data_IF_802093341408
#
_entry.id   IF_802093341408
#
_cell.length_a   1.000
_cell.length_b   1.000
_cell.length_c   1.000
_cell.angle_alpha   90.00
_cell.angle_beta   90.00
_cell.angle_gamma   90.00
#
_symmetry.space_group_name_H-M   'P 1'
#
loop_
_entity.id
_entity.type
_entity.pdbx_description
1 polymer ?
#
# COMPACT_ATOMS: atom_id res chain seq x y z
N UNK A 1 -6.92 -41.29 26.27
CA UNK A 1 -7.74 -41.03 25.02
C UNK A 1 -7.08 -39.40 24.67
N UNK A 2 -5.72 -39.76 23.85
CA UNK A 2 -4.81 -38.44 23.39
C UNK A 2 -5.55 -37.61 22.15
N UNK A 3 -6.82 -36.80 22.34
CA UNK A 3 -7.77 -35.45 21.49
C UNK A 3 -6.29 -35.21 19.98
N UNK A 4 -6.87 -35.36 19.24
CA UNK A 4 -5.51 -34.78 18.08
C UNK A 4 -6.25 -32.86 18.17
N UNK A 5 -5.15 -32.75 17.68
CA UNK A 5 -5.38 -31.15 16.66
C UNK A 5 -5.35 -30.56 17.41
N UNK A 6 -4.91 -29.48 18.24
CA UNK A 6 -5.09 -28.18 19.01
C UNK A 6 -3.69 -27.77 18.60
N UNK A 7 -3.55 -26.85 17.84
CA UNK A 7 -2.03 -26.40 17.17
C UNK A 7 -2.02 -25.07 18.39
N UNK A 8 -3.01 -24.41 18.77
CA UNK A 8 -3.48 -23.48 19.72
C UNK A 8 -3.34 -23.35 21.22
N UNK A 9 -3.13 -24.28 21.63
CA UNK A 9 -3.00 -24.80 23.09
C UNK A 9 -1.92 -24.25 23.82
N UNK A 10 -1.78 -23.83 24.51
CA UNK A 10 -0.47 -22.94 25.13
C UNK A 10 0.58 -23.77 26.01
N UNK A 11 0.38 -25.40 25.88
CA UNK A 11 1.04 -26.38 25.76
C UNK A 11 2.29 -26.47 24.49
N UNK A 12 1.61 -26.42 23.93
CA UNK A 12 2.19 -26.63 22.47
C UNK A 12 3.27 -25.24 22.04
N UNK A 13 3.22 -24.43 22.65
CA UNK A 13 4.14 -22.38 21.93
C UNK A 13 4.84 -23.10 23.52
N UNK A 14 4.95 -24.19 24.52
CA UNK A 14 5.81 -24.27 25.16
C UNK A 14 6.93 -24.95 24.41
N UNK A 15 6.14 -25.80 23.94
CA UNK A 15 7.33 -26.78 23.14
C UNK A 15 8.28 -26.47 21.71
N UNK A 16 7.67 -25.43 21.57
CA UNK A 16 8.04 -24.78 20.15
C UNK A 16 9.07 -23.84 20.73
N UNK A 17 9.28 -22.90 21.80
CA UNK A 17 9.90 -22.19 22.45
C UNK A 17 10.82 -22.82 23.66
N UNK A 18 10.95 -24.11 24.34
CA UNK A 18 11.49 -24.56 25.23
C UNK A 18 12.85 -24.14 25.13
N UNK A 19 13.48 -23.16 24.36
CA UNK A 19 15.20 -23.07 24.62
C UNK A 19 15.13 -21.64 23.95
N UNK A 20 14.23 -20.65 23.68
CA UNK A 20 14.63 -19.45 23.63
C UNK A 20 13.95 -18.03 24.26
N UNK A 21 14.13 -17.37 24.37
CA UNK A 21 13.71 -15.76 25.03
C UNK A 21 12.04 -15.77 25.09
N UNK A 22 11.23 -16.31 25.83
CA UNK A 22 9.32 -16.40 25.64
C UNK A 22 8.99 -15.26 25.79
N UNK A 23 9.94 -13.71 26.06
CA UNK A 23 8.88 -12.55 26.53
C UNK A 23 9.38 -11.98 25.35
N UNK A 24 9.65 -12.23 23.91
CA UNK A 24 10.04 -11.02 22.84
C UNK A 24 9.36 -12.59 21.50
N UNK A 25 8.50 -12.52 21.80
CA UNK A 25 7.72 -12.99 20.50
C UNK A 25 5.66 -13.10 20.24
N UNK A 26 5.33 -13.55 19.37
CA UNK A 26 3.80 -13.58 19.26
C UNK A 26 3.31 -14.39 20.20
N UNK A 27 4.15 -14.96 20.83
CA UNK A 27 3.21 -15.73 22.20
C UNK A 27 2.58 -14.88 23.26
N UNK A 28 3.40 -13.44 23.34
CA UNK A 28 3.42 -12.65 24.56
C UNK A 28 2.17 -11.54 24.03
N UNK A 29 1.73 -11.01 22.85
CA UNK A 29 0.92 -10.35 22.02
C UNK A 29 -0.71 -11.44 22.28
N UNK A 30 -0.44 -12.60 22.34
CA UNK A 30 -2.04 -13.15 22.86
C UNK A 30 -2.82 -13.73 23.76
N UNK A 31 -1.53 -13.79 24.67
CA UNK A 31 -1.52 -13.37 26.42
C UNK A 31 -2.00 -12.11 26.67
N UNK A 32 -2.08 -10.98 25.87
CA UNK A 32 -2.55 -9.81 26.58
C UNK A 32 -3.87 -9.17 26.19
N UNK A 33 -4.31 -10.34 24.99
CA UNK A 33 -5.36 -9.53 24.23
C UNK A 33 -6.68 -9.78 25.20
N UNK A 34 -7.28 -10.04 25.78
CA UNK A 34 -8.26 -10.62 26.54
C UNK A 34 -8.97 -9.21 27.39
N UNK A 35 -7.82 -8.81 28.10
CA UNK A 35 -8.25 -7.92 29.18
C UNK A 35 -8.44 -6.49 28.50
N UNK A 36 -7.60 -6.23 27.31
CA UNK A 36 -8.17 -4.71 26.42
C UNK A 36 -9.21 -5.10 25.79
N UNK A 37 -9.29 -6.02 25.19
CA UNK A 37 -10.63 -6.36 24.69
C UNK A 37 -12.26 -6.02 26.09
N UNK A 38 -11.87 -6.80 26.83
CA UNK A 38 -13.33 -6.42 27.60
C UNK A 38 -12.94 -5.02 28.32
N UNK A 39 -11.86 -4.40 28.53
CA UNK A 39 -12.16 -2.99 29.03
C UNK A 39 -12.85 -1.98 27.80
N UNK A 40 -12.04 -2.44 26.70
CA UNK A 40 -13.00 -1.72 25.23
C UNK A 40 -14.79 -1.51 24.90
N UNK A 41 -14.99 -3.10 25.58
CA UNK A 41 -16.67 -3.39 25.42
C UNK A 41 -17.26 -2.72 26.52
N UNK A 42 -16.67 -2.75 27.77
CA UNK A 42 -17.15 -2.03 28.83
C UNK A 42 -17.16 -0.31 28.33
N UNK A 43 -16.48 0.23 28.13
CA UNK A 43 -16.03 1.69 27.59
C UNK A 43 -17.21 1.93 26.54
N UNK A 44 -17.35 0.98 25.81
CA UNK A 44 -18.33 1.48 24.29
C UNK A 44 -19.60 1.14 24.95
N UNK A 45 -20.27 0.52 25.95
CA UNK A 45 -21.12 0.13 26.76
C UNK A 45 -21.54 1.14 27.79
N UNK A 46 -20.83 1.67 28.06
CA UNK A 46 -21.25 2.86 29.16
C UNK A 46 -20.81 4.30 28.58
N UNK A 47 -20.58 4.57 27.07
CA UNK A 47 -20.87 5.24 26.41
C UNK A 47 -21.98 5.81 26.05
N UNK A 48 -22.61 4.61 24.94
CA UNK A 48 -23.49 4.23 24.65
C UNK A 48 -24.97 4.55 25.72
N UNK A 49 -24.76 3.92 26.82
CA UNK A 49 -26.10 4.62 27.59
C UNK A 49 -26.05 5.75 28.26
N UNK A 50 -25.05 6.47 28.43
CA UNK A 50 -25.03 8.15 28.50
C UNK A 50 -25.36 8.65 27.51
N UNK A 51 -24.94 8.27 26.32
CA UNK A 51 -25.73 8.88 25.01
C UNK A 51 -27.59 8.80 25.21
N UNK A 52 -27.90 7.79 25.37
CA UNK A 52 -29.13 7.19 25.52
C UNK A 52 -30.02 7.87 26.78
N UNK A 53 -29.26 7.74 27.77
CA UNK A 53 -29.92 8.47 29.27
C UNK A 53 -29.45 10.00 29.22
N UNK A 54 -29.27 10.71 28.50
CA UNK A 54 -28.69 12.12 28.37
C UNK A 54 -30.22 12.68 27.54
N UNK A 55 -30.87 12.26 26.93
CA UNK A 55 -32.16 13.31 26.78
C UNK A 55 -33.09 12.91 27.48
N UNK A 56 -32.97 11.94 28.34
CA UNK A 56 -34.32 11.71 29.81
C UNK A 56 -33.85 12.48 30.77
N UNK A 57 -32.20 13.20 31.00
CA UNK A 57 -32.10 14.20 32.06
C UNK A 57 -32.27 15.36 31.11
N UNK A 58 -31.98 15.86 30.21
CA UNK A 58 -32.41 17.26 30.08
C UNK A 58 -33.72 17.24 29.45
N UNK A 59 -34.76 16.46 30.03
CA UNK A 59 -36.42 16.66 29.49
C UNK A 59 -36.92 17.68 30.93
N UNK A 60 -36.28 18.30 31.87
CA UNK A 60 -36.58 19.40 32.18
C UNK A 60 -37.13 20.59 32.06
N UNK A 61 -38.41 21.10 32.07
CA UNK A 61 -39.12 22.38 32.12
C UNK A 61 -38.68 23.41 30.68
N UNK A 62 -39.00 23.14 29.05
CA UNK A 62 -38.83 23.29 28.28
C UNK A 62 -40.83 23.86 28.10
N UNK A 63 -41.31 25.17 28.94
CA UNK A 63 -42.41 25.86 28.25
C UNK A 63 -42.64 25.86 26.73
N UNK A 64 -43.76 24.96 26.28
CA UNK A 64 -44.41 25.20 25.33
C UNK A 64 -45.20 26.30 24.53
N UNK A 65 -44.54 27.11 23.59
CA UNK A 65 -45.32 27.85 23.52
C UNK A 65 -45.90 27.77 22.24
N UNK A 66 -46.94 27.97 21.85
CA UNK A 66 -47.91 27.17 20.89
C UNK A 66 -48.17 28.45 20.00
N UNK A 67 -47.21 28.38 18.53
CA UNK A 67 -47.55 29.65 17.66
C UNK A 67 -48.78 28.72 16.69
N UNK A 68 -49.59 29.26 16.85
CA UNK A 68 -50.79 28.99 15.39
C UNK A 68 -50.51 29.27 14.38
N UNK A 69 -50.17 28.54 13.14
CA UNK A 69 -50.51 29.11 12.13
C UNK A 69 -50.79 28.08 11.22
N UNK A 70 -52.70 29.08 10.81
CA UNK A 70 -53.43 28.22 9.44
C UNK A 70 -53.24 27.53 8.41
N UNK A 71 -53.74 26.53 8.03
CA UNK A 71 -54.30 26.05 6.63
C UNK A 71 -53.50 26.48 5.17
N UNK A 72 -52.87 25.36 4.87
CA UNK A 72 -52.78 25.74 3.33
C UNK A 72 -51.93 24.92 2.67
N UNK A 73 -52.98 23.54 2.15
CA UNK A 73 -52.52 23.38 0.94
C UNK A 73 -51.81 21.53 0.83
N UNK A 74 -52.19 20.75 0.36
CA UNK A 74 -52.36 19.22 -0.25
C UNK A 74 -50.84 19.37 -1.57
N UNK A 75 -49.75 18.74 -1.04
CA UNK A 75 -49.52 18.24 -2.31
C UNK A 75 -48.98 16.79 -1.73
N UNK A 76 -49.63 15.86 -1.90
CA UNK A 76 -49.02 14.19 -2.18
C UNK A 76 -48.33 13.78 -3.32
N UNK A 77 -46.81 14.24 -2.93
CA UNK A 77 -45.53 13.75 -2.99
C UNK A 77 -45.23 12.17 -2.96
N UNK A 78 -45.87 11.46 -3.72
CA UNK A 78 -45.52 9.63 -3.28
C UNK A 78 -44.10 9.62 -4.24
N UNK A 79 -43.46 9.71 -3.09
CA UNK A 79 -42.05 9.41 -3.50
C UNK A 79 -42.06 7.50 -3.53
N UNK A 80 -41.96 7.30 -4.86
CA UNK A 80 -41.63 5.90 -4.80
C UNK A 80 -40.48 5.46 -4.53
N UNK A 81 -40.10 4.67 -3.34
CA UNK A 81 -39.22 4.29 -2.77
C UNK A 81 -38.52 3.33 -4.07
N UNK A 82 -37.29 3.17 -4.56
CA UNK A 82 -37.58 2.27 -5.23
C UNK A 82 -36.39 1.14 -4.21
N UNK A 83 -36.61 0.09 -4.49
CA UNK A 83 -36.14 -0.62 -3.53
C UNK A 83 -34.52 -1.02 -3.75
N UNK A 84 -33.57 -0.97 -3.25
CA UNK A 84 -32.40 -0.81 -2.70
C UNK A 84 -31.82 -2.01 -3.57
N UNK A 85 -31.24 -2.08 -4.35
CA UNK A 85 -30.93 -3.33 -5.11
C UNK A 85 -29.06 -3.85 -4.19
N UNK A 86 -29.41 -4.62 -3.18
CA UNK A 86 -28.51 -4.92 -2.44
C UNK A 86 -27.93 -6.06 -3.35
N UNK A 87 -26.31 -5.65 -4.45
CA UNK A 87 -25.68 -7.05 -4.71
C UNK A 87 -25.31 -7.72 -3.85
N UNK A 88 -26.06 -9.26 -4.37
CA UNK A 88 -25.86 -10.38 -3.48
C UNK A 88 -24.37 -10.46 -3.82
N UNK A 89 -23.42 -11.02 -2.54
CA UNK A 89 -21.94 -11.22 -2.29
C UNK A 89 -21.73 -11.95 -3.54
N UNK A 90 -20.80 -11.54 -4.61
CA UNK A 90 -20.41 -12.41 -5.55
C UNK A 90 -19.33 -13.70 -5.42
N UNK A 91 -20.31 -14.77 -5.35
CA UNK A 91 -19.76 -16.00 -5.07
C UNK A 91 -18.24 -16.21 -6.15
N UNK A 92 -17.36 -16.45 -4.92
CA UNK A 92 -16.01 -16.73 -5.18
C UNK A 92 -16.18 -18.03 -6.81
N UNK A 93 -16.37 -17.48 -7.75
CA UNK A 93 -15.78 -19.32 -8.72
C UNK A 93 -14.49 -18.99 -8.36
N UNK A 94 -13.68 -19.99 -7.79
CA UNK A 94 -12.79 -20.51 -7.93
C UNK A 94 -12.64 -21.06 -8.92
N UNK A 95 -11.18 -20.85 -9.88
CA UNK A 95 -11.18 -21.94 -10.80
C UNK A 95 -10.59 -23.05 -10.46
N UNK A 96 -11.30 -23.78 -11.03
CA UNK A 96 -11.03 -25.45 -11.28
C UNK A 96 -9.47 -25.41 -11.42
N UNK A 97 -8.55 -25.60 -10.47
CA UNK A 97 -7.13 -26.42 -10.48
C UNK A 97 -7.61 -27.45 -11.32
N UNK A 98 -6.57 -27.49 -12.62
CA UNK A 98 -6.59 -28.56 -13.47
C UNK A 98 -5.75 -29.41 -12.52
N UNK A 99 -5.94 -30.84 -12.47
CA UNK A 99 -4.87 -31.55 -11.52
C UNK A 99 -3.87 -32.16 -13.01
N UNK A 100 -2.91 -31.17 -12.80
CA UNK A 100 -1.85 -31.64 -13.41
C UNK A 100 -1.85 -33.37 -12.74
N UNK A 101 -1.80 -34.37 -14.06
CA UNK A 101 -1.89 -35.58 -14.15
C UNK A 101 -0.31 -36.27 -13.92
N UNK A 102 0.72 -36.42 -13.37
CA UNK A 102 1.84 -36.99 -13.73
C UNK A 102 1.65 -37.88 -14.51
N UNK A 103 2.15 -37.83 -15.68
CA UNK A 103 2.25 -39.43 -16.62
C UNK A 103 3.51 -40.08 -15.74
N UNK A 104 3.17 -41.57 -15.19
CA UNK A 104 4.45 -42.00 -14.89
C UNK A 104 4.87 -42.62 -16.13
N UNK A 105 5.74 -42.93 -16.03
CA UNK A 105 7.07 -43.93 -17.22
C UNK A 105 7.73 -44.72 -16.04
N UNK A 106 7.57 -45.93 -16.02
CA UNK A 106 8.01 -47.04 -15.38
C UNK A 106 9.16 -47.28 -15.93
N UNK A 107 9.93 -48.29 -15.52
CA UNK A 107 11.34 -48.72 -15.58
C UNK A 107 12.05 -49.51 -17.05
N UNK A 108 12.76 -49.04 -17.87
CA UNK A 108 14.26 -49.91 -17.96
C UNK A 108 15.65 -50.06 -18.65
N UNK A 109 16.45 -50.39 -17.97
CA UNK A 109 17.62 -50.52 -18.03
C UNK A 109 17.86 -51.15 -19.04
N UNK A 110 18.99 -51.02 -20.13
CA UNK A 110 20.21 -51.28 -20.54
C UNK A 110 21.53 -50.45 -20.43
N UNK A 111 22.72 -51.63 -20.31
CA UNK A 111 24.04 -51.23 -19.83
C UNK A 111 24.49 -50.65 -21.51
N UNK A 112 25.77 -50.18 -20.91
CA UNK A 112 27.15 -50.40 -22.18
C UNK A 112 27.78 -48.65 -22.15
N UNK A 113 28.55 -48.32 -21.53
CA UNK A 113 29.87 -48.64 -21.57
C UNK A 113 30.85 -47.53 -22.98
N UNK A 114 31.24 -46.32 -22.13
CA UNK A 114 32.85 -46.19 -23.15
C UNK A 114 33.79 -45.39 -21.56
N UNK A 115 34.80 -45.72 -21.55
CA UNK A 115 36.08 -45.29 -20.31
C UNK A 115 36.29 -43.96 -21.07
N UNK A 116 36.77 -42.93 -20.36
CA UNK A 116 37.36 -41.98 -20.76
C UNK A 116 38.62 -42.31 -19.54
N UNK A 117 39.58 -42.13 -19.88
CA UNK A 117 40.95 -42.15 -19.16
C UNK A 117 41.82 -40.92 -18.83
N UNK A 118 42.31 -40.52 -17.94
CA UNK A 118 43.11 -39.68 -17.48
C UNK A 118 44.23 -38.96 -18.16
N UNK A 119 44.62 -37.79 -17.88
CA UNK A 119 46.08 -37.22 -18.06
C UNK A 119 45.96 -36.39 -16.41
N UNK A 120 47.07 -36.14 -15.75
CA UNK A 120 46.91 -35.78 -14.28
C UNK A 120 48.90 -34.64 -14.70
N UNK A 121 48.12 -33.50 -13.66
CA UNK A 121 49.02 -32.72 -13.21
C UNK A 121 50.23 -32.22 -12.98
N UNK A 122 50.96 -31.24 -12.78
CA UNK A 122 50.88 -30.28 -11.40
C UNK A 122 51.62 -29.02 -11.31
N UNK A 123 51.34 -28.52 -10.06
CA UNK A 123 52.20 -27.46 -9.08
C UNK A 123 52.28 -26.43 -9.31
N UNK A 124 51.90 -26.06 -7.92
CA UNK A 124 52.74 -25.12 -6.59
C UNK A 124 52.04 -23.20 -7.02
N UNK A 125 52.02 -22.47 -6.07
CA UNK A 125 52.31 -21.85 -5.23
C UNK A 125 53.35 -20.95 -4.68
N UNK A 126 52.97 -19.72 -3.99
CA UNK A 126 53.80 -18.44 -3.59
C UNK A 126 55.29 -17.86 -3.16
N UNK A 127 55.50 -16.87 -3.72
CA UNK A 127 56.59 -16.26 -2.78
C UNK A 127 56.36 -14.71 -2.83
N UNK A 128 56.47 -13.83 -1.64
CA UNK A 128 56.84 -12.65 -1.49
C UNK A 128 57.86 -11.75 -1.74
N UNK A 129 57.87 -10.82 -1.82
CA UNK A 129 58.89 -9.65 -1.20
C UNK A 129 58.62 -8.20 -1.68
N UNK A 130 58.57 -6.79 -1.29
CA UNK A 130 59.48 -6.27 -0.49
C UNK A 130 59.61 -4.65 -0.50
N UNK A 131 59.40 -3.86 0.85
CA UNK A 131 58.98 -2.75 0.80
C UNK A 131 59.87 -1.72 -0.07
N UNK A 132 59.13 -0.95 -0.12
CA UNK A 132 60.38 0.54 -0.78
C UNK A 132 58.98 1.82 -0.76
N UNK A 133 59.72 2.72 0.41
CA UNK A 133 59.16 4.35 0.53
C UNK A 133 59.64 5.21 -0.15
N UNK A 134 59.12 5.69 -1.38
CA UNK A 134 59.64 7.71 -1.17
C UNK A 134 58.69 8.62 -0.91
N UNK A 135 58.95 9.36 -0.43
CA UNK A 135 58.07 10.76 0.51
C UNK A 135 58.34 11.93 -1.40
N UNK A 136 56.97 12.21 -1.78
CA UNK A 136 57.50 13.67 -2.48
C UNK A 136 55.81 14.06 -2.20
N UNK A 137 56.56 15.55 -1.25
CA UNK A 137 55.56 16.59 -1.03
C UNK A 137 55.41 17.61 -2.60
N UNK A 138 54.06 17.43 -2.07
CA UNK A 138 54.03 18.54 -3.32
C UNK A 138 52.67 19.52 -1.35
N UNK A 139 53.25 20.44 -1.12
CA UNK A 139 52.32 21.82 -0.80
C UNK A 139 52.54 22.50 -2.32
N UNK A 140 51.49 22.53 -2.70
CA UNK A 140 51.01 24.23 -2.89
C UNK A 140 49.52 24.43 -2.94
N UNK A 141 49.24 25.48 -1.89
CA UNK A 141 47.77 25.99 -2.20
C UNK A 141 47.23 26.51 -3.56
N UNK A 142 46.43 26.74 -3.98
CA UNK A 142 45.27 27.63 -4.42
C UNK A 142 44.32 26.98 -5.17
N UNK A 143 43.21 27.69 -3.52
CA UNK A 143 41.97 28.53 -3.88
C UNK A 143 41.30 28.57 -5.77
N UNK A 144 39.86 27.36 -5.42
CA UNK A 144 39.03 27.47 -6.27
C UNK A 144 37.73 27.42 -5.24
N UNK A 145 37.53 28.84 -5.17
CA UNK A 145 35.97 29.22 -5.26
C UNK A 145 34.96 28.10 -4.64
N UNK A 146 34.40 28.69 -3.32
CA UNK A 146 33.56 28.25 -2.95
C UNK A 146 32.19 28.83 -3.42
N UNK A 147 31.83 28.15 -4.36
CA UNK A 147 30.47 28.13 -5.33
C UNK A 147 29.81 27.43 -4.45
N UNK A 148 29.25 27.15 -3.61
CA UNK A 148 27.95 26.19 -2.46
C UNK A 148 27.21 26.58 -3.29
N UNK A 149 26.78 26.16 -4.48
CA UNK A 149 25.58 25.90 -4.82
C UNK A 149 24.98 24.52 -3.87
N UNK A 150 24.36 25.42 -3.17
CA UNK A 150 23.40 24.49 -2.50
C UNK A 150 22.08 24.20 -3.27
N UNK A 151 22.58 22.92 -3.38
CA UNK A 151 21.88 21.76 -4.09
C UNK A 151 20.68 21.48 -2.90
N UNK A 152 19.76 21.33 -3.14
CA UNK A 152 19.03 21.30 -2.09
C UNK A 152 19.45 19.73 -1.37
N UNK A 153 19.55 19.74 -0.10
CA UNK A 153 19.44 18.85 0.71
C UNK A 153 18.68 17.28 0.67
N UNK A 154 18.49 16.61 -0.56
CA UNK A 154 17.94 15.60 -0.89
C UNK A 154 17.35 14.44 0.13
N UNK A 155 16.48 14.69 0.51
CA UNK A 155 15.89 14.25 1.61
C UNK A 155 15.16 13.23 1.19
N UNK A 156 15.29 11.91 1.69
CA UNK A 156 14.52 10.58 1.61
C UNK A 156 13.18 10.92 1.29
N UNK A 157 12.03 10.33 0.10
CA UNK A 157 10.51 10.42 0.11
C UNK A 157 10.06 9.41 1.08
N UNK A 158 9.01 9.98 1.93
CA UNK A 158 8.48 9.04 2.77
C UNK A 158 7.19 8.99 2.27
N UNK A 159 6.49 7.72 2.82
CA UNK A 159 5.10 7.41 2.76
C UNK A 159 3.70 8.35 3.20
N UNK A 160 4.07 8.46 4.39
CA UNK A 160 3.39 9.27 5.63
C UNK A 160 3.72 10.32 6.02
N UNK A 161 2.78 11.28 6.36
CA UNK A 161 3.24 12.75 6.83
C UNK A 161 1.60 13.06 7.39
N UNK A 162 1.79 14.28 8.15
CA UNK A 162 0.71 15.16 8.53
C UNK A 162 0.13 15.72 8.06
N UNK A 163 0.59 16.42 6.77
CA UNK A 163 -0.39 16.96 5.56
C UNK A 163 0.23 15.65 4.65
N UNK A 164 -0.28 15.32 3.40
CA UNK A 164 -0.67 14.92 2.64
C UNK A 164 -0.22 15.58 1.71
N UNK A 165 0.25 15.38 0.20
CA UNK A 165 0.56 16.46 -0.84
C UNK A 165 -1.21 16.32 -1.54
N UNK A 166 -1.79 17.73 -2.17
CA UNK A 166 -2.69 17.88 -2.71
C UNK A 166 -2.20 18.21 -3.72
N UNK A 167 -3.65 17.93 -4.66
CA UNK A 167 -3.65 18.57 -6.47
C UNK A 167 -4.12 19.99 -6.32
N UNK A 168 -3.51 21.08 -6.96
CA UNK A 168 -4.05 22.32 -6.97
C UNK A 168 -5.61 22.47 -6.87
N UNK A 169 -5.90 22.82 -6.53
CA UNK A 169 -7.74 22.75 -6.40
C UNK A 169 -8.40 21.53 -5.75
N UNK A 170 -7.48 20.40 -4.98
CA UNK A 170 -8.12 19.59 -4.41
C UNK A 170 -8.39 18.36 -5.30
N UNK A 171 -8.61 17.09 -4.34
CA UNK A 171 -9.18 16.05 -5.57
C UNK A 171 -10.28 16.73 -6.47
N UNK A 172 -11.32 17.55 -6.39
CA UNK A 172 -12.28 17.49 -7.55
C UNK A 172 -11.62 17.90 -8.67
N UNK A 173 -10.36 18.95 -8.66
CA UNK A 173 -10.09 19.35 -9.92
C UNK A 173 -9.20 18.77 -10.37
N UNK A 174 -8.48 17.65 -9.67
CA UNK A 174 -7.85 16.58 -10.03
C UNK A 174 -9.03 15.36 -10.77
N UNK A 175 -9.64 15.16 -10.24
CA UNK A 175 -10.71 14.03 -11.27
C UNK A 175 -11.05 15.38 -12.26
N UNK A 176 -11.62 16.21 -12.50
CA UNK A 176 -11.97 16.83 -14.11
C UNK A 176 -10.63 17.29 -14.57
N UNK A 177 -9.02 17.46 -14.10
CA UNK A 177 -7.91 17.51 -15.06
C UNK A 177 -8.07 15.94 -15.41
N UNK A 178 -8.26 15.00 -15.09
CA UNK A 178 -7.89 13.47 -15.44
C UNK A 178 -9.29 13.23 -16.45
N UNK A 179 -10.56 13.56 -16.14
CA UNK A 179 -11.20 13.16 -16.59
C UNK A 179 -10.83 14.33 -18.41
N UNK A 180 -10.47 15.01 -18.37
CA UNK A 180 -10.49 16.93 -19.52
C UNK A 180 -9.19 15.42 -20.28
N UNK A 181 -8.16 15.27 -19.51
CA UNK A 181 -6.89 14.78 -20.14
C UNK A 181 -6.59 13.16 -20.04
N UNK A 182 -7.34 12.68 -19.93
CA UNK A 182 -7.63 11.46 -20.24
C UNK A 182 -7.77 10.66 -21.79
N UNK A 183 -6.84 9.69 -22.17
CA UNK A 183 -7.69 9.52 -23.68
C UNK A 183 -7.65 8.23 -23.37
N UNK A 184 -8.89 7.65 -23.98
CA UNK A 184 -9.44 6.09 -23.89
C UNK A 184 -8.35 5.29 -25.11
N UNK A 185 -7.00 4.70 -25.31
CA UNK A 185 -6.12 4.23 -25.84
C UNK A 185 -7.46 3.21 -27.28
N UNK A 186 -7.16 3.54 -28.46
CA UNK A 186 -8.28 2.85 -29.58
C UNK A 186 -8.35 1.42 -29.32
N UNK A 187 -6.77 0.73 -29.27
CA UNK A 187 -6.45 -0.71 -29.32
C UNK A 187 -7.02 -1.26 -28.07
N UNK A 188 -6.95 -0.66 -26.54
CA UNK A 188 -7.51 -0.95 -25.59
C UNK A 188 -9.43 -0.91 -25.60
N UNK A 189 -9.92 0.05 -26.48
CA UNK A 189 -11.16 0.33 -26.81
C UNK A 189 -11.78 -0.86 -27.43
N UNK A 190 -10.86 -1.51 -28.23
CA UNK A 190 -11.45 -2.62 -29.61
C UNK A 190 -11.34 -3.56 -28.89
N UNK A 191 -10.62 -4.16 -28.08
CA UNK A 191 -10.25 -5.41 -26.99
C UNK A 191 -11.49 -4.94 -26.06
N UNK A 192 -12.35 -4.46 -25.36
CA UNK A 192 -12.94 -4.34 -24.48
C UNK A 192 -12.54 -3.34 -22.73
N UNK A 193 -11.03 -3.64 -22.69
CA UNK A 193 -10.17 -3.52 -21.83
C UNK A 193 -10.30 -2.54 -20.64
N UNK A 194 -11.14 -3.35 -19.80
CA UNK A 194 -11.07 -2.21 -18.95
C UNK A 194 -10.62 -2.40 -17.32
N UNK A 195 -10.35 -1.49 -16.48
CA UNK A 195 -9.64 -1.76 -15.17
C UNK A 195 -9.19 -0.54 -14.43
N UNK A 196 -8.67 -0.40 -13.23
CA UNK A 196 -7.40 0.28 -12.61
C UNK A 196 -5.59 0.41 -12.69
N UNK A 197 -5.83 1.70 -13.48
CA UNK A 197 -4.14 1.59 -13.12
C UNK A 197 -3.70 2.46 -12.20
N UNK A 198 -2.42 1.76 -11.23
CA UNK A 198 -2.08 2.16 -10.06
C UNK A 198 -0.88 3.07 -10.27
N UNK A 199 -0.39 4.27 -10.02
CA UNK A 199 0.79 5.19 -10.40
C UNK A 199 1.03 5.38 -9.13
N UNK A 200 2.44 5.08 -8.73
CA UNK A 200 2.78 5.71 -7.67
C UNK A 200 4.24 7.00 -8.55
N UNK A 201 3.94 7.81 -7.59
CA UNK A 201 5.30 8.97 -7.92
C UNK A 201 5.44 9.74 -6.39
N UNK A 202 6.21 10.47 -6.42
CA UNK A 202 7.06 11.50 -5.78
C UNK A 202 6.48 12.75 -5.68
N UNK A 203 5.94 13.09 -4.85
CA UNK A 203 5.81 14.67 -4.65
C UNK A 203 7.18 15.39 -4.45
N UNK A 204 7.70 16.16 -5.14
CA UNK A 204 8.83 16.66 -3.98
C UNK A 204 8.13 18.36 -3.43
N UNK A 205 9.59 18.76 -2.18
CA UNK A 205 9.14 19.87 -1.59
C UNK A 205 8.54 21.54 -2.22
N UNK A 206 8.64 21.19 -3.69
CA UNK A 206 8.58 22.45 -4.52
C UNK A 206 7.38 21.79 -5.51
N UNK A 207 6.46 20.86 -5.16
CA UNK A 207 5.33 20.42 -5.82
C UNK A 207 5.65 19.88 -7.30
N UNK A 208 6.52 19.85 -7.81
CA UNK A 208 7.10 18.95 -8.62
C UNK A 208 6.80 17.48 -8.54
N UNK A 209 6.84 16.64 -9.58
CA UNK A 209 6.06 15.34 -10.00
C UNK A 209 7.80 14.68 -10.03
N UNK A 210 8.26 14.10 -9.97
CA UNK A 210 8.95 12.85 -9.64
C UNK A 210 9.11 11.24 -9.77
N UNK A 211 10.03 10.45 -9.68
CA UNK A 211 10.34 8.80 -9.89
C UNK A 211 8.63 8.11 -10.30
N UNK A 212 7.88 8.73 -11.21
CA UNK A 212 6.65 8.32 -11.79
C UNK A 212 7.06 6.22 -12.30
N UNK A 213 6.15 5.68 -11.86
CA UNK A 213 6.50 4.57 -11.14
C UNK A 213 4.75 3.74 -11.58
N UNK A 214 4.37 2.82 -12.60
CA UNK A 214 3.21 1.87 -12.54
C UNK A 214 3.19 0.88 -11.51
N UNK A 215 3.19 1.02 -10.50
CA UNK A 215 2.14 -0.09 -9.81
C UNK A 215 2.12 -1.40 -10.15
N UNK A 216 0.61 -1.14 -10.46
CA UNK A 216 -0.26 -2.04 -11.37
C UNK A 216 -0.74 -1.60 -12.65
N UNK A 217 -0.07 -1.98 -13.79
CA UNK A 217 -1.19 -2.02 -14.85
C UNK A 217 -2.18 -2.90 -15.15
N UNK A 218 -2.79 -2.49 -16.19
CA UNK A 218 -3.96 -3.47 -17.00
C UNK A 218 -3.72 -3.94 -18.22
N UNK A 219 -3.05 -2.65 -19.30
CA UNK A 219 -3.04 -2.95 -20.63
C UNK A 219 -1.63 -1.84 -20.78
N UNK A 220 -0.84 -2.11 -21.75
CA UNK A 220 -0.22 -1.63 -22.25
C UNK A 220 -0.25 0.00 -22.74
N UNK A 221 -0.75 0.14 -23.33
CA UNK A 221 -1.70 1.41 -24.08
C UNK A 221 -2.57 2.66 -23.01
N UNK A 222 -3.09 1.85 -22.30
CA UNK A 222 -3.69 2.71 -20.96
C UNK A 222 -2.41 2.84 -19.93
N UNK A 223 -1.65 2.23 -19.38
CA UNK A 223 -0.69 2.17 -18.79
C UNK A 223 0.64 3.46 -19.43
N UNK A 224 1.02 3.71 -20.39
CA UNK A 224 1.23 4.65 -20.92
C UNK A 224 0.64 5.84 -21.34
N UNK A 225 -0.73 5.80 -21.59
CA UNK A 225 -1.67 7.22 -20.95
C UNK A 225 -1.44 8.04 -19.98
N UNK A 226 -1.71 6.53 -19.45
CA UNK A 226 -1.77 6.84 -17.45
C UNK A 226 -0.14 7.69 -17.60
N UNK A 227 0.51 7.31 -17.54
CA UNK A 227 1.85 7.75 -17.53
C UNK A 227 1.82 9.24 -17.96
N UNK A 228 1.47 9.66 -19.12
CA UNK A 228 1.73 11.06 -20.13
C UNK A 228 0.89 11.63 -19.05
N UNK A 229 -0.57 11.56 -18.55
CA UNK A 229 -1.21 12.44 -17.87
C UNK A 229 -0.63 12.70 -16.79
N UNK A 230 0.48 11.88 -15.76
CA UNK A 230 0.55 12.10 -14.49
C UNK A 230 1.84 13.43 -14.93
N UNK A 231 2.84 12.90 -15.78
CA UNK A 231 3.57 13.86 -16.06
C UNK A 231 3.36 15.18 -16.30
N UNK A 232 2.16 15.39 -17.04
CA UNK A 232 1.14 16.49 -17.41
C UNK A 232 1.03 17.32 -16.40
N UNK A 233 0.69 16.61 -15.33
CA UNK A 233 0.37 17.29 -14.10
C UNK A 233 0.42 18.93 -13.62
N UNK A 234 -0.14 19.86 -13.14
CA UNK A 234 0.59 20.90 -12.52
C UNK A 234 1.63 21.05 -11.43
N UNK A 235 1.63 21.87 -10.96
CA UNK A 235 3.23 21.98 -9.75
C UNK A 235 1.25 21.10 -8.20
N UNK A 236 2.01 20.53 -7.48
CA UNK A 236 0.74 19.34 -6.35
C UNK A 236 1.78 21.17 -5.41
N UNK A 237 0.51 20.72 -4.38
CA UNK A 237 0.51 21.32 -2.80
C UNK A 237 1.59 20.20 -2.30
N UNK A 238 2.89 20.09 -1.84
CA UNK A 238 3.39 19.47 -1.46
C UNK A 238 3.08 19.35 0.04
N UNK A 239 3.49 17.73 0.72
CA UNK A 239 3.46 17.41 1.73
C UNK A 239 4.14 18.09 2.88
N UNK A 240 4.00 18.25 4.52
CA UNK A 240 4.21 18.75 5.23
C UNK A 240 4.28 17.58 6.54
N UNK A 241 5.45 17.86 6.99
CA UNK A 241 5.65 17.61 8.24
C UNK A 241 6.73 18.19 9.49
N UNK A 242 6.12 18.22 10.93
CA UNK A 242 5.90 19.17 11.44
C UNK A 242 6.37 20.76 10.83
N UNK A 243 5.32 21.14 10.17
CA UNK A 243 5.25 22.55 9.27
C UNK A 243 6.51 22.46 8.06
N UNK A 244 7.74 21.72 8.07
CA UNK A 244 8.42 21.75 6.87
C UNK A 244 7.82 20.67 5.85
N UNK A 245 8.10 20.98 4.31
CA UNK A 245 7.72 20.35 3.24
C UNK A 245 8.74 19.63 3.01
N UNK A 246 8.00 18.08 3.04
CA UNK A 246 8.86 17.44 2.86
C UNK A 246 8.47 16.34 1.21
N UNK A 247 9.81 15.14 0.69
CA UNK A 247 9.53 14.81 -0.50
C UNK A 247 8.11 12.87 -0.12
N UNK A 248 7.15 13.54 -0.79
CA UNK A 248 6.10 11.99 -0.16
C UNK A 248 5.27 10.91 -1.67
N UNK A 249 5.89 10.34 -1.44
CA UNK A 249 5.07 9.25 -2.22
C UNK A 249 3.88 8.94 -2.09
N UNK A 250 3.36 9.48 -3.50
CA UNK A 250 1.67 9.45 -3.75
C UNK A 250 1.21 8.42 -4.78
N UNK A 251 0.09 7.69 -4.32
CA UNK A 251 -0.53 6.53 -5.47
C UNK A 251 -1.95 7.17 -5.87
N UNK A 252 -1.81 7.55 -7.50
CA UNK A 252 -3.09 7.35 -8.04
C UNK A 252 -3.88 6.40 -8.52
N UNK A 253 -4.86 6.30 -8.52
CA UNK A 253 -5.56 5.00 -9.03
C UNK A 253 -6.26 5.99 -10.22
N UNK A 254 -6.33 5.39 -11.39
CA UNK A 254 -6.69 6.01 -12.54
C UNK A 254 -7.43 4.93 -13.11
N UNK A 255 -8.83 4.84 -13.39
CA UNK A 255 -10.11 4.41 -13.63
C UNK A 255 -10.40 4.04 -15.26
N UNK A 256 -9.88 3.41 -15.87
CA UNK A 256 -10.55 3.14 -17.14
C UNK A 256 -12.03 2.23 -17.35
N UNK A 257 -13.28 3.23 -17.82
CA UNK A 257 -14.33 2.41 -17.94
C UNK A 257 -15.16 2.85 -19.07
N UNK A 258 -15.40 1.70 -20.11
CA UNK A 258 -16.38 1.65 -21.28
C UNK A 258 -17.10 2.47 -21.20
N UNK A 259 -17.80 3.57 -21.37
CA UNK A 259 -19.41 3.83 -21.72
C UNK A 259 -20.50 3.56 -22.87
#
# INVERSE_FOLDING_TARGET
MKTKENIFTEEWCDIIFENKNKDYGACANRKSSSRNHLIAIIATGTFFSLSICFPLLMKGNAKKDVIKISDGILLSGVVREEPIFIPEPMKKVLPKLNAFKPEVLGPNIILGNEETTFLETPIKSNSNTGLRNDTANFSNQNNIQKETNLLPEKKDPVFFVEVMPEFPGGESEMMAFLGKNIKYPQDARELGIQGKVYIVFVVNTDGSISDIKISRGVYSSCDREAMRVVQSMPKWKPGKQNGTAVPVYFNLPISYVLK
#
